data_IF_362421157277
#
_entry.id   IF_362421157277
#
_cell.length_a   1.000
_cell.length_b   1.000
_cell.length_c   1.000
_cell.angle_alpha   90.00
_cell.angle_beta   90.00
_cell.angle_gamma   90.00
#
_symmetry.space_group_name_H-M   'P 1'
#
loop_
_entity.id
_entity.type
_entity.pdbx_description
1 polymer ?
#
# COMPACT_ATOMS: atom_id res chain seq x y z
N UNK A 1 -50.30 -56.99 25.47
CA UNK A 1 -49.22 -55.98 25.21
C UNK A 1 -48.99 -55.06 24.47
N UNK A 2 -48.63 -53.41 24.82
CA UNK A 2 -48.65 -52.61 23.83
C UNK A 2 -47.42 -52.30 22.88
N UNK A 3 -47.14 -52.06 22.27
CA UNK A 3 -45.39 -51.80 21.50
C UNK A 3 -45.79 -50.51 21.61
N UNK A 4 -45.03 -49.60 22.21
CA UNK A 4 -44.54 -48.21 22.12
C UNK A 4 -43.93 -47.62 21.09
N UNK A 5 -44.03 -46.88 19.86
CA UNK A 5 -43.00 -46.93 19.37
C UNK A 5 -42.26 -45.26 19.27
N UNK A 6 -40.91 -45.10 19.41
CA UNK A 6 -40.24 -44.21 19.33
C UNK A 6 -40.15 -43.24 18.39
N UNK A 7 -40.78 -42.30 18.08
CA UNK A 7 -40.67 -41.39 16.83
C UNK A 7 -39.09 -40.34 17.64
N UNK A 8 -37.86 -40.49 16.43
CA UNK A 8 -36.61 -39.92 16.97
C UNK A 8 -36.71 -38.66 15.99
N UNK A 9 -36.57 -37.38 16.12
CA UNK A 9 -37.06 -35.92 15.57
C UNK A 9 -35.33 -35.61 15.46
N UNK A 10 -34.89 -35.52 14.96
CA UNK A 10 -33.37 -35.19 13.76
C UNK A 10 -33.16 -33.69 13.60
N UNK A 11 -32.97 -32.92 14.25
CA UNK A 11 -33.30 -31.51 13.99
C UNK A 11 -31.96 -31.35 13.41
N UNK A 12 -31.96 -31.02 12.23
CA UNK A 12 -30.61 -30.26 10.97
C UNK A 12 -30.51 -28.90 11.33
N UNK A 13 -29.36 -28.77 12.39
CA UNK A 13 -28.79 -27.54 12.46
C UNK A 13 -28.47 -26.64 10.55
N UNK A 14 -29.00 -25.96 10.15
CA UNK A 14 -28.82 -25.21 8.99
C UNK A 14 -27.82 -24.06 9.40
N UNK A 15 -26.35 -24.27 9.36
CA UNK A 15 -25.50 -23.55 9.99
C UNK A 15 -25.58 -22.41 8.51
N UNK A 16 -26.07 -20.89 8.59
CA UNK A 16 -25.97 -20.21 8.23
C UNK A 16 -24.39 -19.72 8.52
N UNK A 17 -24.09 -19.79 7.41
CA UNK A 17 -22.67 -18.80 7.32
C UNK A 17 -22.36 -17.28 6.61
N UNK A 18 -23.04 -16.02 7.80
CA UNK A 18 -22.79 -15.08 7.43
C UNK A 18 -22.25 -14.68 6.23
N UNK A 19 -22.09 -14.49 5.25
CA UNK A 19 -21.39 -13.94 3.79
C UNK A 19 -21.33 -12.27 4.46
N UNK A 20 -20.03 -12.03 4.60
CA UNK A 20 -19.07 -11.00 5.03
C UNK A 20 -19.93 -10.01 3.82
N UNK A 21 -20.80 -9.05 4.11
CA UNK A 21 -21.35 -8.11 2.94
C UNK A 21 -20.06 -7.37 2.26
N UNK A 22 -20.16 -7.49 0.77
CA UNK A 22 -18.92 -6.68 0.31
C UNK A 22 -18.88 -5.50 0.78
N UNK A 23 -17.54 -5.71 1.29
CA UNK A 23 -16.43 -4.21 1.54
C UNK A 23 -17.19 -3.25 0.18
N UNK A 24 -17.55 -2.49 0.88
CA UNK A 24 -18.35 -0.60 0.12
C UNK A 24 -16.77 -0.05 -0.13
N UNK A 25 -16.22 -0.73 -1.15
CA UNK A 25 -15.01 -0.29 -1.78
C UNK A 25 -14.78 1.79 -1.33
N UNK A 26 -15.92 1.81 -1.54
CA UNK A 26 -16.07 3.42 -1.47
C UNK A 26 -16.11 3.88 0.07
N UNK A 27 -16.50 3.32 1.19
CA UNK A 27 -16.37 3.60 2.55
C UNK A 27 -14.52 3.39 3.37
N UNK A 28 -13.72 2.43 2.30
CA UNK A 28 -12.49 2.31 2.40
C UNK A 28 -11.65 3.81 2.20
N UNK A 29 -12.10 4.18 0.61
CA UNK A 29 -11.42 5.44 0.20
C UNK A 29 -11.79 7.32 1.22
N UNK A 30 -12.99 6.75 1.84
CA UNK A 30 -13.23 8.28 2.04
C UNK A 30 -12.37 7.65 3.98
N UNK A 31 -12.18 6.67 4.39
CA UNK A 31 -11.20 6.28 5.54
C UNK A 31 -9.72 6.45 5.56
N UNK A 32 -9.58 5.92 4.06
CA UNK A 32 -8.30 6.58 3.98
C UNK A 32 -7.76 7.81 3.71
N UNK A 33 -8.35 8.97 3.01
CA UNK A 33 -8.11 9.72 2.56
C UNK A 33 -8.91 11.25 2.92
N UNK A 34 -8.35 12.05 3.12
CA UNK A 34 -9.57 13.19 4.22
C UNK A 34 -10.01 13.66 2.92
N UNK A 35 -9.01 14.02 1.70
CA UNK A 35 -9.58 14.72 0.32
C UNK A 35 -10.80 13.67 -0.44
N UNK A 36 -10.88 12.76 -0.52
CA UNK A 36 -11.77 11.81 -0.42
C UNK A 36 -13.20 12.35 0.80
N UNK A 37 -14.14 13.26 -0.49
CA UNK A 37 -15.72 12.95 0.82
C UNK A 37 -16.60 11.82 0.75
N UNK A 38 -17.01 11.88 -0.45
CA UNK A 38 -17.83 10.31 -0.77
C UNK A 38 -17.15 9.39 -1.42
N UNK A 39 -18.19 8.02 -1.76
CA UNK A 39 -17.98 7.14 -2.67
C UNK A 39 -19.61 6.84 -3.19
N UNK A 40 -20.14 7.43 -4.05
CA UNK A 40 -21.68 6.84 -4.68
C UNK A 40 -21.87 7.10 -5.97
N UNK A 41 -22.47 5.45 -5.86
CA UNK A 41 -23.27 5.25 -7.36
C UNK A 41 -22.05 4.89 -8.38
N UNK A 42 -20.64 4.39 -7.78
CA UNK A 42 -19.54 4.20 -8.65
C UNK A 42 -19.11 5.46 -8.71
N UNK A 43 -18.87 6.78 -8.19
CA UNK A 43 -18.58 7.93 -8.27
C UNK A 43 -17.62 8.12 -7.25
N UNK A 44 -16.04 8.92 -7.27
CA UNK A 44 -15.45 8.98 -6.03
C UNK A 44 -15.49 10.74 -6.13
N UNK A 45 -16.00 11.43 -4.96
CA UNK A 45 -16.17 12.61 -5.06
C UNK A 45 -15.03 13.28 -4.05
N UNK A 46 -14.40 14.34 -4.20
CA UNK A 46 -13.38 14.95 -3.82
C UNK A 46 -13.77 16.37 -3.06
N UNK A 47 -12.62 16.57 -1.76
CA UNK A 47 -12.98 18.10 -1.38
C UNK A 47 -12.66 19.37 -2.16
N UNK A 48 -12.03 18.73 -3.26
CA UNK A 48 -11.42 19.91 -4.39
C UNK A 48 -13.21 20.43 -5.38
N UNK A 49 -14.13 19.39 -5.11
CA UNK A 49 -15.26 19.92 -6.17
C UNK A 49 -15.40 18.70 -6.95
N UNK A 50 -13.86 18.49 -7.66
CA UNK A 50 -14.23 16.96 -8.94
C UNK A 50 -14.47 15.70 -8.57
N UNK A 51 -14.45 15.31 -8.97
CA UNK A 51 -15.22 13.85 -9.22
C UNK A 51 -14.50 13.06 -10.27
N UNK A 52 -14.29 11.73 -10.11
CA UNK A 52 -13.80 10.78 -11.00
C UNK A 52 -14.73 9.35 -10.65
N UNK A 53 -14.33 8.66 -12.09
CA UNK A 53 -15.21 7.27 -11.51
C UNK A 53 -14.18 6.51 -10.77
N UNK A 54 -14.90 5.45 -9.87
CA UNK A 54 -13.94 4.10 -9.01
C UNK A 54 -13.72 3.40 -10.52
N UNK A 55 -14.53 2.89 -11.30
CA UNK A 55 -14.40 2.31 -12.45
C UNK A 55 -14.89 0.61 -12.42
N UNK A 56 -14.01 -0.41 -12.46
CA UNK A 56 -14.53 -1.66 -12.37
C UNK A 56 -13.04 -2.39 -12.40
N UNK A 57 -13.16 -3.63 -10.91
CA UNK A 57 -11.86 -4.92 -11.35
C UNK A 57 -12.02 -5.46 -12.80
N UNK A 58 -10.58 -5.27 -13.17
CA UNK A 58 -10.82 -6.07 -14.58
C UNK A 58 -10.10 -7.39 -14.60
N UNK A 59 -10.45 -7.99 -15.82
CA UNK A 59 -10.35 -9.23 -15.67
C UNK A 59 -8.84 -9.32 -16.54
N UNK A 60 -7.82 -8.47 -16.91
CA UNK A 60 -7.25 -8.42 -17.57
C UNK A 60 -5.88 -8.83 -17.30
N UNK A 61 -5.08 -9.21 -18.01
CA UNK A 61 -3.70 -9.78 -17.24
C UNK A 61 -3.23 -8.56 -16.18
N UNK A 62 -2.04 -8.98 -15.46
CA UNK A 62 -1.34 -8.23 -14.72
C UNK A 62 -0.67 -7.20 -15.08
N UNK A 63 0.18 -7.28 -16.33
CA UNK A 63 1.21 -6.35 -16.70
C UNK A 63 0.10 -5.21 -17.85
N UNK A 64 -0.83 -5.32 -18.25
CA UNK A 64 -2.12 -4.87 -18.77
C UNK A 64 -2.20 -4.23 -17.72
N UNK A 65 -3.64 -4.65 -16.63
CA UNK A 65 -3.62 -3.81 -15.07
C UNK A 65 -2.41 -2.56 -14.66
N UNK A 66 -1.04 -2.94 -14.80
CA UNK A 66 -0.06 -1.93 -14.49
C UNK A 66 -0.08 -1.12 -14.96
N UNK A 67 -0.53 -0.85 -15.96
CA UNK A 67 -0.65 0.34 -17.01
C UNK A 67 -1.97 1.19 -17.08
N UNK A 68 -2.99 0.93 -16.84
CA UNK A 68 -4.43 1.16 -16.97
C UNK A 68 -5.47 0.53 -16.22
N UNK A 69 -5.20 0.77 -14.52
CA UNK A 69 -5.42 0.42 -13.72
C UNK A 69 -6.91 1.41 -13.17
N UNK A 70 -7.94 0.94 -12.70
CA UNK A 70 -8.90 1.65 -12.23
C UNK A 70 -8.78 1.60 -10.81
N UNK A 71 -9.42 2.49 -9.96
CA UNK A 71 -9.41 2.86 -8.73
C UNK A 71 -9.89 1.40 -8.32
N UNK A 72 -10.85 1.12 -8.91
CA UNK A 72 -11.51 -0.23 -8.40
C UNK A 72 -10.38 -1.31 -8.26
N UNK A 73 -9.43 -1.45 -9.17
CA UNK A 73 -8.09 -2.45 -9.67
C UNK A 73 -6.97 -2.55 -8.43
N UNK A 74 -7.09 -1.24 -8.24
CA UNK A 74 -6.32 -0.34 -7.20
C UNK A 74 -6.75 -1.06 -5.80
N UNK A 75 -7.89 -1.33 -5.48
CA UNK A 75 -8.83 -1.65 -4.40
C UNK A 75 -8.49 -3.17 -3.93
N UNK A 76 -8.67 -3.84 -5.37
CA UNK A 76 -8.37 -5.61 -5.28
C UNK A 76 -7.65 -5.84 -4.96
N UNK A 77 -6.64 -5.23 -4.50
CA UNK A 77 -5.02 -5.74 -3.93
C UNK A 77 -4.98 -6.08 -2.45
N UNK A 78 -4.77 -7.10 -2.32
CA UNK A 78 -4.23 -7.83 -0.80
C UNK A 78 -2.98 -7.57 -0.61
N UNK A 79 -2.81 -6.49 0.19
CA UNK A 79 -1.50 -6.48 0.72
C UNK A 79 -1.31 -7.00 2.09
N UNK A 80 -0.10 -7.73 2.14
CA UNK A 80 0.35 -8.95 3.23
C UNK A 80 0.47 -7.93 4.50
N UNK A 81 -0.29 -8.31 6.12
CA UNK A 81 0.47 -7.87 6.66
C UNK A 81 1.96 -8.78 7.73
N UNK A 82 1.82 -10.38 7.59
CA UNK A 82 2.40 -10.98 7.59
C UNK A 82 3.66 -11.04 6.73
N UNK A 83 4.70 -11.96 6.82
CA UNK A 83 6.04 -11.93 5.94
C UNK A 83 6.59 -13.16 5.65
N UNK A 84 5.58 -13.39 4.42
CA UNK A 84 5.72 -14.22 3.40
C UNK A 84 6.39 -14.03 2.10
N UNK A 85 7.06 -15.11 1.23
CA UNK A 85 7.75 -15.03 -0.02
C UNK A 85 5.75 -14.74 -1.03
N UNK A 86 5.92 -13.59 -1.43
CA UNK A 86 5.15 -13.12 -2.32
C UNK A 86 4.86 -14.50 -3.24
N UNK A 87 3.52 -14.62 -3.98
CA UNK A 87 3.37 -15.55 -4.82
C UNK A 87 3.35 -14.24 -6.62
N UNK A 88 3.65 -14.62 -7.76
CA UNK A 88 3.75 -13.85 -8.54
C UNK A 88 2.74 -13.45 -8.74
N UNK A 89 3.10 -11.95 -9.19
CA UNK A 89 1.82 -11.18 -9.12
C UNK A 89 1.31 -10.64 -8.14
N UNK A 90 1.77 -10.69 -6.76
CA UNK A 90 1.66 -10.28 -5.72
C UNK A 90 1.97 -9.02 -5.47
N UNK A 91 1.99 -7.92 -6.31
CA UNK A 91 2.75 -6.67 -6.07
C UNK A 91 1.69 -5.60 -5.41
N UNK A 92 0.87 -5.37 -4.49
CA UNK A 92 0.40 -4.78 -3.93
C UNK A 92 0.43 -3.86 -3.73
N UNK A 93 0.10 -2.37 -4.32
CA UNK A 93 0.38 -1.42 -4.16
C UNK A 93 0.78 -0.59 -5.86
N UNK A 94 1.46 -1.98 -6.61
CA UNK A 94 1.77 -1.55 -7.92
C UNK A 94 0.67 -1.51 -9.04
N UNK A 95 -0.52 -1.47 -8.79
CA UNK A 95 -1.98 -1.67 -9.44
C UNK A 95 -2.12 -0.05 -9.02
N UNK A 96 -2.28 1.02 -9.71
CA UNK A 96 -2.82 1.56 -9.29
C UNK A 96 -3.60 3.10 -9.97
N UNK A 97 -4.53 4.13 -9.70
CA UNK A 97 -4.82 5.08 -10.75
C UNK A 97 -3.76 6.27 -10.64
N UNK A 98 -3.11 6.44 -11.43
CA UNK A 98 -2.35 8.02 -11.30
C UNK A 98 -3.17 9.17 -11.43
N UNK A 99 -4.61 9.05 -11.92
CA UNK A 99 -5.46 9.97 -11.92
C UNK A 99 -5.89 10.29 -10.40
N UNK A 100 -6.49 9.48 -9.92
CA UNK A 100 -6.62 9.20 -8.47
C UNK A 100 -5.71 9.83 -7.65
N UNK A 101 -4.77 9.81 -7.57
CA UNK A 101 -3.32 10.36 -7.00
C UNK A 101 -3.34 11.77 -7.50
N UNK A 102 -3.28 12.23 -8.67
CA UNK A 102 -3.02 13.34 -8.79
C UNK A 102 -4.50 14.31 -8.96
N UNK A 103 -5.59 13.71 -8.45
CA UNK A 103 -6.36 14.84 -7.61
C UNK A 103 -6.00 14.97 -6.11
N UNK A 104 -6.22 14.35 -5.24
CA UNK A 104 -5.52 14.37 -4.10
C UNK A 104 -4.40 14.86 -4.15
N UNK A 105 -3.42 14.72 -4.46
CA UNK A 105 -1.76 15.58 -3.80
C UNK A 105 -1.48 16.40 -5.16
N UNK A 106 -1.82 16.43 -6.55
CA UNK A 106 -1.79 17.57 -7.67
C UNK A 106 -1.10 17.17 -8.98
N UNK A 107 -1.50 17.90 -10.21
CA UNK A 107 -1.47 17.30 -11.45
C UNK A 107 0.10 17.84 -12.14
N UNK A 108 0.26 18.66 -10.84
CA UNK A 108 2.02 18.73 -11.62
C UNK A 108 2.86 19.38 -10.40
N UNK A 109 4.23 18.63 -11.12
CA UNK A 109 4.76 18.99 -10.22
C UNK A 109 5.06 20.42 -8.96
N UNK A 110 4.65 21.94 -9.19
CA UNK A 110 4.57 22.65 -9.09
C UNK A 110 3.25 22.84 -8.21
N UNK A 111 2.23 22.01 -7.99
CA UNK A 111 1.09 21.48 -7.33
C UNK A 111 1.65 20.87 -6.43
N UNK A 112 2.54 19.52 -6.42
CA UNK A 112 2.81 18.48 -5.47
C UNK A 112 3.95 19.51 -4.58
N UNK A 113 4.36 20.30 -4.97
CA UNK A 113 5.84 20.55 -4.00
C UNK A 113 4.89 21.50 -3.52
N UNK A 114 3.81 22.63 -3.80
CA UNK A 114 3.13 23.31 -2.72
C UNK A 114 2.63 22.31 -1.55
N UNK A 115 2.58 21.61 -2.09
CA UNK A 115 1.68 20.84 -0.89
C UNK A 115 2.44 19.72 -0.07
N UNK A 116 3.99 19.69 -0.56
CA UNK A 116 4.85 19.65 0.47
C UNK A 116 5.25 20.42 2.13
N UNK A 117 5.53 19.77 3.46
CA UNK A 117 6.08 20.21 4.51
C UNK A 117 7.20 19.72 4.73
N UNK A 118 7.86 20.16 5.90
CA UNK A 118 9.41 19.86 6.61
C UNK A 118 8.88 18.86 7.31
N UNK A 119 9.44 17.52 7.90
CA UNK A 119 9.23 16.54 8.99
C UNK A 119 10.51 16.75 9.57
N UNK A 120 10.72 16.41 10.76
CA UNK A 120 12.11 15.84 11.51
C UNK A 120 12.18 14.63 11.45
N UNK A 121 13.23 13.87 10.83
CA UNK A 121 13.70 12.40 10.38
C UNK A 121 13.94 12.35 11.64
N UNK A 122 13.46 11.48 12.90
CA UNK A 122 14.59 11.54 14.41
C UNK A 122 15.60 10.67 13.83
N UNK A 123 15.13 9.27 13.59
CA UNK A 123 16.11 8.14 13.67
C UNK A 123 17.93 8.62 12.94
N UNK A 124 17.87 9.93 12.42
CA UNK A 124 19.45 10.13 12.04
C UNK A 124 19.05 11.95 11.65
N UNK A 125 17.86 12.86 12.70
CA UNK A 125 18.05 14.16 12.68
C UNK A 125 18.13 14.91 11.65
N UNK A 126 17.63 14.24 10.35
CA UNK A 126 17.49 15.13 8.99
C UNK A 126 16.07 15.62 8.48
N UNK A 127 15.88 16.41 7.86
CA UNK A 127 14.52 16.90 7.38
C UNK A 127 14.36 16.26 5.74
N UNK A 128 13.05 15.91 6.10
CA UNK A 128 12.59 15.42 4.45
C UNK A 128 10.94 16.24 4.48
N UNK A 129 11.24 16.49 3.19
CA UNK A 129 9.68 17.01 2.42
C UNK A 129 8.73 15.84 2.07
N UNK A 130 7.95 15.78 2.69
CA UNK A 130 6.58 14.82 2.39
C UNK A 130 5.63 15.94 2.37
N UNK A 131 4.29 15.20 1.58
CA UNK A 131 3.26 16.11 0.92
C UNK A 131 2.41 15.59 2.44
N UNK A 132 1.90 16.87 2.93
CA UNK A 132 0.86 17.11 3.89
C UNK A 132 -0.89 16.84 3.95
N UNK A 133 -1.06 16.16 2.44
CA UNK A 133 -2.51 15.94 2.48
C UNK A 133 -2.74 14.58 2.86
N UNK A 134 -3.96 14.70 3.19
CA UNK A 134 -4.38 13.06 3.56
C UNK A 134 -3.99 12.82 4.97
N UNK A 135 -2.89 13.65 5.40
CA UNK A 135 -1.72 13.61 6.72
C UNK A 135 -0.60 12.59 6.58
N UNK A 136 -0.51 12.69 5.42
CA UNK A 136 1.06 11.58 4.65
C UNK A 136 2.41 11.78 5.68
N UNK A 137 2.26 13.50 5.61
CA UNK A 137 4.01 14.11 5.90
C UNK A 137 3.75 13.54 7.81
N UNK A 138 2.67 14.00 8.64
CA UNK A 138 2.36 13.57 9.87
C UNK A 138 2.79 12.32 10.26
N UNK A 139 1.95 11.10 9.44
CA UNK A 139 2.10 9.80 9.53
C UNK A 139 3.43 9.10 9.86
N UNK A 140 4.26 9.62 8.50
CA UNK A 140 5.54 9.78 8.34
C UNK A 140 6.50 10.26 9.76
N UNK A 141 5.87 11.35 10.25
CA UNK A 141 6.76 11.74 11.05
C UNK A 141 6.68 10.66 12.43
N UNK A 142 5.30 10.37 12.63
CA UNK A 142 4.92 9.37 13.74
C UNK A 142 6.03 8.00 13.49
N UNK A 143 6.48 7.48 12.25
CA UNK A 143 7.10 6.57 11.96
C UNK A 143 8.01 6.42 12.33
N UNK A 144 9.00 7.96 11.85
CA UNK A 144 10.24 8.43 12.40
C UNK A 144 10.75 8.46 14.02
N UNK A 145 9.12 9.24 14.75
CA UNK A 145 9.29 9.31 16.05
C UNK A 145 9.59 7.64 16.70
N UNK A 146 8.50 6.84 16.49
CA UNK A 146 8.55 5.19 17.03
C UNK A 146 9.94 4.88 16.63
N UNK A 147 10.65 4.59 15.65
CA UNK A 147 11.65 4.07 15.61
C UNK A 147 12.89 4.47 15.66
N UNK A 148 12.90 5.79 16.02
CA UNK A 148 13.65 6.89 17.07
C UNK A 148 13.97 5.82 18.30
N UNK A 149 12.87 5.09 19.44
CA UNK A 149 12.70 5.06 20.54
C UNK A 149 13.73 4.00 20.55
N UNK A 150 14.19 2.71 19.32
CA UNK A 150 14.41 1.55 19.27
C UNK A 150 15.93 1.60 18.36
N UNK A 151 17.28 2.03 18.91
CA UNK A 151 18.56 2.05 18.09
C UNK A 151 18.93 1.57 17.28
N UNK A 152 18.09 0.08 17.66
CA UNK A 152 18.79 -1.55 16.92
C UNK A 152 17.94 -1.07 15.73
N UNK A 153 17.09 -0.16 14.93
CA UNK A 153 15.92 -0.24 14.23
C UNK A 153 16.14 1.23 13.16
N UNK A 154 17.37 1.85 13.77
CA UNK A 154 17.85 3.35 12.96
C UNK A 154 18.65 2.63 12.11
N UNK A 155 19.70 2.09 11.75
CA UNK A 155 19.94 1.54 10.77
C UNK A 155 19.55 1.25 9.07
N UNK A 156 18.28 0.81 9.45
CA UNK A 156 17.26 0.13 8.32
C UNK A 156 17.00 1.34 7.60
N UNK A 157 16.82 2.89 8.66
CA UNK A 157 16.14 4.23 7.53
C UNK A 157 17.09 5.00 8.04
N UNK A 158 18.08 5.73 8.90
CA UNK A 158 18.99 6.13 9.08
C UNK A 158 19.42 7.46 7.84
N UNK A 159 19.75 6.08 6.23
CA UNK A 159 20.34 7.40 5.15
C UNK A 159 19.06 7.24 4.06
N UNK A 160 18.34 8.63 4.57
CA UNK A 160 17.21 8.45 3.04
C UNK A 160 17.90 8.80 1.68
N UNK A 161 17.12 7.98 0.49
CA UNK A 161 17.33 8.08 -0.78
C UNK A 161 16.91 9.17 -1.49
N UNK A 162 15.82 9.32 -0.83
CA UNK A 162 14.92 10.42 -1.43
C UNK A 162 13.31 10.43 -0.85
N UNK A 163 13.01 11.80 -1.02
CA UNK A 163 11.21 11.61 -0.71
C UNK A 163 10.55 11.92 -2.16
N UNK A 164 10.26 13.24 -2.42
CA UNK A 164 9.69 13.93 -3.89
C UNK A 164 10.83 14.17 -4.78
N UNK A 165 10.59 13.53 -5.94
CA UNK A 165 11.06 13.59 -7.52
C UNK A 165 9.98 13.03 -8.61
N UNK A 166 9.72 14.35 -9.43
CA UNK A 166 8.52 14.14 -10.26
C UNK A 166 9.09 13.68 -11.48
N UNK A 167 8.95 12.14 -11.23
CA UNK A 167 9.40 11.61 -12.94
C UNK A 167 8.68 10.23 -13.75
N UNK A 168 8.41 9.79 -14.29
CA UNK A 168 7.85 8.47 -14.59
C UNK A 168 8.93 7.38 -13.93
N UNK A 169 8.14 6.28 -13.96
CA UNK A 169 9.01 4.95 -13.86
C UNK A 169 9.85 4.46 -14.95
N UNK A 170 11.20 4.03 -14.83
CA UNK A 170 11.93 3.85 -15.38
C UNK A 170 11.14 2.77 -16.60
N UNK A 171 11.01 2.73 -18.15
CA UNK A 171 10.49 2.07 -18.97
C UNK A 171 9.34 1.92 -18.94
N UNK A 172 8.26 3.34 -18.28
CA UNK A 172 6.99 3.39 -18.24
C UNK A 172 6.41 4.50 -18.55
N UNK A 173 5.38 5.06 -18.87
CA UNK A 173 5.05 6.54 -19.04
C UNK A 173 4.06 6.83 -17.80
N UNK A 174 4.52 5.97 -16.61
CA UNK A 174 3.43 5.82 -15.52
C UNK A 174 4.10 7.19 -14.28
N UNK A 175 3.62 8.02 -14.04
CA UNK A 175 4.23 8.69 -12.64
C UNK A 175 5.05 7.73 -11.78
N UNK A 176 5.90 8.10 -10.84
CA UNK A 176 6.25 7.30 -10.04
C UNK A 176 5.61 7.82 -8.49
N UNK A 177 5.05 7.05 -7.48
CA UNK A 177 4.53 7.60 -6.15
C UNK A 177 5.48 8.73 -5.60
N UNK A 178 6.68 8.67 -5.60
CA UNK A 178 7.81 10.06 -5.44
C UNK A 178 6.98 11.03 -5.95
N UNK A 179 6.33 11.23 -7.23
CA UNK A 179 6.09 12.15 -7.95
C UNK A 179 5.27 12.75 -6.97
N UNK A 180 4.21 12.00 -6.24
CA UNK A 180 3.08 12.82 -5.22
C UNK A 180 3.98 13.10 -4.01
N UNK A 181 5.42 12.87 -3.52
CA UNK A 181 5.93 13.41 -2.52
C UNK A 181 5.31 12.54 -1.25
N UNK A 182 4.68 11.32 -1.68
CA UNK A 182 3.93 10.28 -0.66
C UNK A 182 4.55 8.69 -0.86
N UNK A 183 6.26 8.41 -0.68
CA UNK A 183 6.84 8.04 -0.99
C UNK A 183 8.45 8.14 -0.59
N UNK A 184 8.57 7.41 0.33
CA UNK A 184 10.31 7.82 0.96
C UNK A 184 11.18 6.41 0.25
N UNK A 185 12.24 6.66 0.49
CA UNK A 185 13.22 5.58 0.04
C UNK A 185 14.46 5.39 1.57
N UNK A 186 14.75 3.95 1.61
CA UNK A 186 16.06 4.12 2.35
C UNK A 186 17.14 3.27 2.23
N UNK A 187 18.33 3.87 2.39
CA UNK A 187 19.41 2.95 2.36
C UNK A 187 19.37 1.82 2.95
N UNK A 188 19.09 0.70 2.91
CA UNK A 188 18.99 -0.64 3.87
C UNK A 188 20.17 -1.41 3.85
N UNK A 189 20.93 -2.08 4.89
CA UNK A 189 22.13 -2.83 4.91
C UNK A 189 22.00 -3.70 3.73
N UNK A 190 23.29 -3.80 3.41
CA UNK A 190 23.85 -4.55 2.19
C UNK A 190 22.96 -5.66 1.93
N UNK A 191 22.65 -6.57 2.86
CA UNK A 191 21.99 -7.81 2.96
C UNK A 191 20.94 -7.80 2.28
N UNK A 192 20.16 -6.63 2.78
CA UNK A 192 18.58 -6.31 2.85
C UNK A 192 18.16 -5.62 1.73
N UNK A 193 19.13 -4.67 1.31
CA UNK A 193 19.19 -3.14 0.40
C UNK A 193 18.95 -4.34 -1.38
N UNK A 194 17.62 -4.70 -1.35
CA UNK A 194 17.56 -5.79 -3.00
C UNK A 194 16.27 -4.82 -3.57
N UNK A 195 16.72 -5.01 -4.87
CA UNK A 195 15.69 -4.58 -5.85
C UNK A 195 15.71 -5.58 -7.02
N UNK A 196 14.34 -6.32 -7.69
CA UNK A 196 14.19 -7.14 -8.05
C UNK A 196 14.83 -7.07 -9.79
N UNK A 197 15.19 -5.93 -10.21
CA UNK A 197 16.27 -5.64 -11.45
C UNK A 197 17.54 -5.68 -11.60
N UNK A 198 17.97 -5.67 -10.30
CA UNK A 198 19.06 -5.42 -9.98
C UNK A 198 19.84 -7.00 -9.05
N UNK A 199 19.00 -7.75 -9.48
CA UNK A 199 19.09 -9.73 -9.50
C UNK A 199 18.97 -9.66 -10.55
N UNK A 200 18.91 -9.46 -11.70
CA UNK A 200 18.59 -9.54 -13.51
C UNK A 200 17.31 -9.88 -13.37
N UNK A 201 16.53 -9.94 -13.16
CA UNK A 201 15.17 -9.63 -13.49
C UNK A 201 14.54 -8.39 -14.02
N UNK A 202 13.53 -9.12 -15.73
CA UNK A 202 13.77 -7.87 -16.35
C UNK A 202 11.76 -7.87 -16.52
N UNK A 203 11.40 -8.49 -16.24
CA UNK A 203 9.94 -8.90 -16.81
C UNK A 203 9.05 -9.32 -15.26
N UNK A 204 7.75 -8.90 -15.19
CA UNK A 204 6.88 -9.50 -14.29
C UNK A 204 6.09 -10.89 -14.48
N UNK A 205 5.96 -10.98 -16.07
CA UNK A 205 5.35 -12.36 -16.81
C UNK A 205 6.72 -13.64 -16.07
N UNK A 206 7.63 -13.04 -15.74
CA UNK A 206 8.99 -14.17 -14.83
C UNK A 206 8.82 -14.43 -13.68
N UNK A 207 9.12 -15.87 -13.45
CA UNK A 207 9.15 -15.32 -11.43
C UNK A 207 10.64 -14.87 -11.39
N UNK A 208 10.93 -14.31 -10.56
CA UNK A 208 12.31 -13.46 -10.03
C UNK A 208 12.60 -14.22 -8.30
N UNK A 209 13.39 -15.02 -8.09
CA UNK A 209 14.02 -15.72 -7.11
C UNK A 209 13.59 -14.44 -5.70
N UNK A 210 12.86 -15.04 -4.84
CA UNK A 210 13.05 -14.32 -3.46
C UNK A 210 14.12 -14.02 -3.05
N UNK A 211 14.51 -12.57 -2.21
CA UNK A 211 15.57 -12.54 -1.59
C UNK A 211 14.95 -12.90 0.16
N UNK A 212 15.20 -14.32 0.39
CA UNK A 212 14.52 -14.85 1.97
C UNK A 212 14.97 -13.46 3.18
N UNK A 213 16.14 -13.09 3.12
CA UNK A 213 16.50 -12.03 4.15
C UNK A 213 15.44 -11.02 3.90
N UNK A 214 14.86 -10.62 3.12
CA UNK A 214 13.79 -9.46 3.29
C UNK A 214 12.66 -10.26 3.84
N UNK A 215 12.91 -11.02 4.47
CA UNK A 215 11.22 -11.93 5.11
C UNK A 215 12.12 -12.45 6.26
N UNK A 216 13.02 -12.44 6.73
CA UNK A 216 13.92 -13.03 7.84
C UNK A 216 14.41 -12.36 9.09
N UNK A 217 14.88 -11.50 8.84
CA UNK A 217 15.19 -10.12 9.85
C UNK A 217 14.14 -9.73 10.63
N UNK A 218 13.91 -9.61 12.16
CA UNK A 218 12.91 -9.44 12.49
C UNK A 218 13.31 -7.78 13.15
N UNK A 219 14.18 -7.40 12.89
CA UNK A 219 15.03 -5.58 12.85
C UNK A 219 13.62 -5.10 11.74
N UNK A 220 14.08 -5.65 11.06
CA UNK A 220 13.72 -5.08 9.43
C UNK A 220 11.62 -5.19 9.67
N UNK A 221 11.92 -6.53 10.02
CA UNK A 221 9.53 -6.36 10.18
C UNK A 221 9.52 -5.88 11.48
N UNK A 222 10.39 -5.49 12.11
CA UNK A 222 9.68 -4.32 12.82
C UNK A 222 9.78 -2.88 12.24
N UNK A 223 10.69 -2.47 11.77
CA UNK A 223 10.36 -1.38 10.97
C UNK A 223 9.26 -1.34 10.62
N UNK A 224 8.90 -2.40 9.20
CA UNK A 224 8.37 -2.87 8.19
C UNK A 224 6.45 -2.21 9.02
N UNK A 225 6.33 -3.12 10.32
CA UNK A 225 5.15 -2.96 11.01
C UNK A 225 4.76 -1.74 11.56
N UNK A 226 6.13 -1.03 11.88
CA UNK A 226 5.62 0.78 12.26
C UNK A 226 5.41 1.11 11.15
N UNK A 227 6.06 0.87 9.67
CA UNK A 227 5.12 1.73 8.61
C UNK A 227 4.14 1.13 8.54
N UNK A 228 3.48 0.07 8.48
CA UNK A 228 2.30 -0.59 7.96
C UNK A 228 1.24 0.25 9.12
N UNK A 229 1.40 0.27 10.53
CA UNK A 229 0.46 0.45 11.90
C UNK A 229 0.67 2.38 10.86
N UNK A 230 1.21 3.30 10.36
CA UNK A 230 1.19 4.10 9.96
C UNK A 230 0.52 4.45 8.62
N UNK A 231 0.21 3.59 8.01
CA UNK A 231 -0.84 3.37 7.01
C UNK A 231 0.21 3.45 5.41
N UNK A 232 1.69 2.93 5.64
CA UNK A 232 2.85 2.68 4.70
C UNK A 232 2.98 1.41 4.47
N UNK A 233 2.86 0.77 3.11
CA UNK A 233 3.24 -0.41 2.37
C UNK A 233 4.79 -0.28 2.42
N UNK A 234 5.21 -1.70 2.64
CA UNK A 234 6.63 -2.06 1.91
C UNK A 234 7.05 -2.48 0.60
N UNK A 235 7.67 -1.94 -0.40
CA UNK A 235 8.20 -2.57 -1.67
C UNK A 235 9.02 -3.48 -1.21
N UNK A 236 9.42 -3.80 -0.30
CA UNK A 236 9.92 -5.50 0.18
C UNK A 236 9.03 -7.00 -0.23
N UNK A 237 7.98 -6.15 0.32
CA UNK A 237 6.91 -7.34 0.08
C UNK A 237 5.78 -7.68 -1.30
N UNK A 238 6.77 -7.04 -2.17
CA UNK A 238 5.97 -7.40 -3.47
C UNK A 238 6.50 -8.64 -4.36
N UNK A 239 5.93 -9.35 -5.49
CA UNK A 239 7.14 -10.18 -6.05
C UNK A 239 8.02 -9.21 -6.99
N UNK A 240 7.69 -8.18 -7.31
CA UNK A 240 8.87 -7.64 -8.14
C UNK A 240 9.32 -6.66 -7.16
N UNK A 241 9.87 -7.47 -6.10
CA UNK A 241 10.68 -6.65 -4.43
C UNK A 241 11.52 -5.38 -5.00
N UNK A 242 10.84 -4.32 -4.06
CA UNK A 242 11.75 -2.89 -3.60
C UNK A 242 11.97 -2.48 -2.87
N UNK A 243 12.99 -3.00 -1.64
CA UNK A 243 13.15 -2.86 -0.59
C UNK A 243 13.94 -1.73 0.20
N UNK A 244 14.14 -0.84 -0.42
CA UNK A 244 14.19 0.87 -0.09
C UNK A 244 12.88 1.54 -0.08
N UNK A 245 12.12 0.93 -0.83
CA UNK A 245 11.07 1.87 -0.72
C UNK A 245 9.97 1.46 0.31
N UNK A 246 9.29 2.68 0.73
CA UNK A 246 8.15 2.78 1.54
C UNK A 246 6.74 3.68 0.49
N UNK A 247 6.35 3.25 0.83
CA UNK A 247 4.55 4.26 0.02
C UNK A 247 3.46 4.52 0.75
N UNK A 248 3.00 5.83 1.27
CA UNK A 248 2.05 6.17 2.14
C UNK A 248 0.29 5.18 1.07
N UNK A 249 -0.42 4.13 1.80
CA UNK A 249 -1.25 3.69 1.26
C UNK A 249 -2.31 3.19 1.87
N UNK A 250 -2.72 4.36 3.12
CA UNK A 250 -3.61 3.61 4.05
C UNK A 250 -4.89 2.78 3.66
N UNK A 251 -5.00 3.10 2.43
CA UNK A 251 -6.53 2.31 2.02
C UNK A 251 -6.17 0.57 1.75
N UNK A 252 -5.14 0.18 1.71
CA UNK A 252 -4.55 -1.52 1.99
C UNK A 252 -4.22 -1.82 3.35
N UNK A 253 -4.24 -0.75 4.36
CA UNK A 253 -4.25 -1.18 5.78
C UNK A 253 -5.30 -1.12 6.90
N UNK A 254 -6.22 -0.38 6.70
CA UNK A 254 -7.64 -0.79 7.27
C UNK A 254 -8.61 -1.87 7.34
N UNK A 255 -8.21 -2.32 8.74
CA UNK A 255 -8.67 -3.86 8.97
C UNK A 255 -10.17 -4.11 8.10
N UNK A 256 -11.23 -3.41 8.21
CA UNK A 256 -12.20 -3.54 8.02
C UNK A 256 -12.43 -3.22 6.26
N UNK A 257 -11.60 -2.95 5.77
CA UNK A 257 -11.11 -2.74 3.99
C UNK A 257 -10.40 -3.74 3.41
N UNK A 258 -10.12 -4.23 4.59
CA UNK A 258 -8.86 -5.99 3.57
C UNK A 258 -10.20 -6.75 4.38
N UNK A 259 -10.71 -7.37 2.51
CA UNK A 259 -11.62 -8.26 1.90
C UNK A 259 -10.76 -9.64 1.99
#
# INVERSE_FOLDING_TARGET
MKVTQSLILTLLFMSCTAMAAPTNLGNCLNAAYEEVTSVTGGTIYFKNGSSMALGKISSQPFTTRLKNASVADQLSQTYPLNFVTPAQYADAGRIRNDEFFKQMYGKTAAQVQQNLTTITWKPSNIKLKFNHKNGAAKQLEKVGNEIAQNPALKKYVAKSLGTFNWRNIAGTNRLSVHSFGVAVDFQLPQGQHKYWRWDGCTTEDKVCPYPKQLISDDNLKQVVRIFEKHGFIWGGKWASYDSPHFEYRPELLISSCRA
#
